data_IF_210363266986
#
_entry.id   IF_210363266986
#
_cell.length_a   1.000
_cell.length_b   1.000
_cell.length_c   1.000
_cell.angle_alpha   90.00
_cell.angle_beta   90.00
_cell.angle_gamma   90.00
#
_symmetry.space_group_name_H-M   'P 1'
#
loop_
_entity.id
_entity.type
_entity.pdbx_description
1 polymer ?
#
# COMPACT_ATOMS: atom_id res chain seq x y z
N UNK A 1 -23.50 -31.74 9.66
CA UNK A 1 -23.69 -30.42 10.03
C UNK A 1 -22.12 -30.04 10.04
N UNK A 2 -21.23 -30.23 9.47
CA UNK A 2 -19.93 -29.87 9.22
C UNK A 2 -19.27 -28.94 7.83
N UNK A 3 -20.64 -29.71 6.85
CA UNK A 3 -20.24 -28.97 5.49
C UNK A 3 -20.90 -27.93 5.45
N UNK A 4 -22.43 -27.48 6.03
CA UNK A 4 -23.23 -26.34 5.62
C UNK A 4 -22.26 -25.07 6.07
N UNK A 5 -22.20 -25.40 7.57
CA UNK A 5 -20.83 -24.28 8.58
C UNK A 5 -19.71 -23.54 7.48
N UNK A 6 -19.44 -24.49 6.38
CA UNK A 6 -17.80 -24.00 5.66
C UNK A 6 -18.69 -23.12 4.50
N UNK A 7 -19.90 -23.86 3.83
CA UNK A 7 -20.17 -22.58 3.31
C UNK A 7 -20.36 -21.84 3.41
N UNK A 8 -21.49 -21.17 4.18
CA UNK A 8 -21.95 -20.25 4.73
C UNK A 8 -20.53 -19.22 5.47
N UNK A 9 -19.63 -19.94 6.06
CA UNK A 9 -18.05 -18.86 6.06
C UNK A 9 -17.88 -18.51 4.51
N UNK A 10 -17.91 -19.53 3.65
CA UNK A 10 -17.09 -18.80 2.24
C UNK A 10 -18.16 -17.94 1.66
N UNK A 11 -19.30 -18.01 1.45
CA UNK A 11 -20.11 -16.69 1.27
C UNK A 11 -19.90 -15.32 1.42
N UNK A 12 -19.93 -15.50 2.99
CA UNK A 12 -19.68 -14.64 3.95
C UNK A 12 -18.48 -13.25 3.19
N UNK A 13 -17.59 -14.04 3.47
CA UNK A 13 -16.27 -13.98 2.67
C UNK A 13 -15.81 -13.23 1.21
N UNK A 14 -16.93 -13.70 0.41
CA UNK A 14 -16.88 -13.34 -0.87
C UNK A 14 -18.04 -12.30 -0.89
N UNK A 15 -19.16 -12.07 -0.06
CA UNK A 15 -19.64 -11.09 0.17
C UNK A 15 -18.81 -9.39 0.48
N UNK A 16 -18.07 -10.11 1.34
CA UNK A 16 -17.20 -9.18 1.93
C UNK A 16 -16.09 -8.42 0.89
N UNK A 17 -15.64 -9.49 0.28
CA UNK A 17 -14.62 -8.83 -0.81
C UNK A 17 -15.60 -8.25 -1.99
N UNK A 18 -16.30 -8.00 -2.30
CA UNK A 18 -17.32 -7.64 -3.23
C UNK A 18 -17.80 -6.00 -2.83
N UNK A 19 -18.30 -6.23 -1.27
CA UNK A 19 -18.31 -5.34 -0.95
C UNK A 19 -17.25 -4.09 -0.67
N UNK A 20 -15.97 -4.49 -0.02
CA UNK A 20 -15.26 -4.15 -0.23
C UNK A 20 -14.39 -3.41 -1.01
N UNK A 21 -14.69 -4.41 -2.61
CA UNK A 21 -13.84 -3.36 -3.88
C UNK A 21 -14.92 -2.41 -4.13
N UNK A 22 -16.21 -2.60 -3.95
CA UNK A 22 -17.31 -1.53 -4.45
C UNK A 22 -17.13 -0.40 -3.41
N UNK A 23 -16.85 -0.51 -2.32
CA UNK A 23 -16.86 0.75 -1.61
C UNK A 23 -15.37 1.45 -1.85
N UNK A 24 -14.53 0.95 -1.98
CA UNK A 24 -13.15 1.50 -1.75
C UNK A 24 -12.44 2.69 -2.55
N UNK A 25 -12.96 2.29 -3.91
CA UNK A 25 -12.94 4.22 -4.80
C UNK A 25 -14.03 4.94 -4.34
N UNK A 26 -14.88 4.92 -3.93
CA UNK A 26 -16.16 6.29 -3.25
C UNK A 26 -15.33 6.91 -1.85
N UNK A 27 -14.81 5.44 -0.95
CA UNK A 27 -14.11 5.69 -0.31
C UNK A 27 -12.36 6.68 -0.06
N UNK A 28 -11.72 6.17 -1.20
CA UNK A 28 -10.74 7.06 -1.78
C UNK A 28 -10.83 8.76 -2.27
N UNK A 29 -12.10 8.66 -2.69
CA UNK A 29 -12.17 9.99 -3.29
C UNK A 29 -12.51 10.77 -2.24
N UNK A 30 -14.04 10.32 -1.48
CA UNK A 30 -14.44 10.97 -0.15
C UNK A 30 -13.30 11.65 1.01
N UNK A 31 -12.42 10.65 1.18
CA UNK A 31 -11.30 10.65 2.30
C UNK A 31 -10.31 11.66 2.24
N UNK A 32 -9.41 10.88 0.92
CA UNK A 32 -8.05 11.46 0.40
C UNK A 32 -8.62 12.96 -0.53
N UNK A 33 -9.48 12.19 -1.82
CA UNK A 33 -9.34 13.42 -2.88
C UNK A 33 -10.06 14.36 -2.58
N UNK A 34 -11.27 14.88 -1.50
CA UNK A 34 -11.95 15.62 -1.20
C UNK A 34 -10.36 17.16 -0.04
N UNK A 35 -9.32 16.43 0.00
CA UNK A 35 -8.35 17.56 0.49
C UNK A 35 -7.69 18.31 -0.75
N UNK A 36 -7.92 17.42 -1.87
CA UNK A 36 -7.36 18.51 -3.28
C UNK A 36 -8.65 18.39 -4.12
N UNK A 37 -9.61 18.52 -4.19
CA UNK A 37 -10.24 18.87 -4.98
C UNK A 37 -10.21 19.22 -6.68
N UNK A 38 -9.21 19.59 -6.93
CA UNK A 38 -8.87 20.15 -8.51
C UNK A 38 -8.20 19.07 -8.76
N UNK A 39 -7.59 17.77 -8.02
CA UNK A 39 -6.69 16.75 -8.38
C UNK A 39 -7.78 15.79 -8.49
N UNK A 40 -7.44 14.97 -9.23
CA UNK A 40 -7.95 13.44 -10.18
C UNK A 40 -7.05 12.66 -10.74
N UNK A 41 -7.19 11.82 -10.07
CA UNK A 41 -6.09 9.91 -10.47
C UNK A 41 -6.79 9.02 -10.59
N UNK A 42 -7.46 8.00 -11.34
CA UNK A 42 -8.17 6.81 -11.93
C UNK A 42 -7.15 5.71 -11.11
N UNK A 43 -5.38 6.21 -10.53
CA UNK A 43 -5.08 5.09 -10.52
C UNK A 43 -5.01 5.52 -9.15
N UNK A 44 -5.40 6.24 -8.18
CA UNK A 44 -4.97 6.90 -7.06
C UNK A 44 -5.98 5.82 -5.95
N UNK A 45 -7.04 5.29 -6.52
CA UNK A 45 -7.79 4.07 -5.66
C UNK A 45 -7.47 2.92 -5.59
N UNK A 46 -6.51 2.44 -6.68
CA UNK A 46 -5.48 1.37 -6.99
C UNK A 46 -4.58 1.58 -5.48
N UNK A 47 -4.15 2.44 -6.04
CA UNK A 47 -2.84 2.65 -4.98
C UNK A 47 -2.76 2.77 -3.42
N UNK A 48 -4.35 3.31 -2.89
CA UNK A 48 -4.34 3.09 -1.72
C UNK A 48 -5.06 2.24 -2.02
N UNK A 49 -5.51 0.98 -1.99
CA UNK A 49 -6.23 0.16 -1.83
C UNK A 49 -4.79 -1.22 -1.69
N UNK A 50 -3.94 -1.00 -2.93
CA UNK A 50 -2.52 -1.43 -2.30
C UNK A 50 -1.85 -1.72 -1.07
N UNK A 51 -2.04 -0.06 -0.79
CA UNK A 51 -1.31 0.56 0.76
C UNK A 51 -2.18 -0.15 1.64
N UNK A 52 -3.26 -0.46 1.47
CA UNK A 52 -4.05 -1.22 2.66
C UNK A 52 -3.59 -3.02 2.42
N UNK A 53 -3.41 -3.39 1.53
CA UNK A 53 -3.23 -4.52 1.68
C UNK A 53 -1.58 -5.35 2.08
N UNK A 54 -1.14 -4.30 1.59
CA UNK A 54 0.78 -4.44 2.25
C UNK A 54 0.74 -3.74 3.47
N UNK A 55 0.04 -3.26 3.97
CA UNK A 55 -0.25 -2.65 5.29
C UNK A 55 -0.87 -3.92 6.07
N UNK A 56 -1.61 -4.27 5.97
CA UNK A 56 -2.57 -5.29 6.39
C UNK A 56 -1.67 -6.79 6.23
N UNK A 57 -1.28 -7.11 5.21
CA UNK A 57 -0.33 -8.53 5.08
C UNK A 57 1.06 -8.01 6.42
N UNK A 58 1.76 -7.15 6.08
CA UNK A 58 2.67 -6.88 7.25
C UNK A 58 2.22 -6.72 8.54
N UNK A 59 0.84 -6.34 8.92
CA UNK A 59 0.40 -6.39 10.19
C UNK A 59 0.15 -8.11 10.65
N UNK A 60 -0.49 -8.78 9.95
CA UNK A 60 -0.48 -10.21 9.69
C UNK A 60 0.78 -11.10 10.09
N UNK A 61 1.83 -10.34 9.36
CA UNK A 61 3.14 -11.18 9.39
C UNK A 61 3.82 -11.05 10.97
N UNK A 62 3.63 -9.63 11.78
CA UNK A 62 3.45 -9.75 12.64
C UNK A 62 3.21 -10.77 14.09
N UNK A 63 1.92 -11.57 13.83
CA UNK A 63 1.37 -11.98 14.86
C UNK A 63 1.29 -13.29 14.16
N UNK A 64 1.64 -13.93 13.07
CA UNK A 64 1.91 -14.83 12.46
C UNK A 64 2.74 -16.07 13.17
N UNK A 65 2.44 -17.60 13.10
CA UNK A 65 3.27 -18.42 13.11
C UNK A 65 4.04 -19.11 12.45
N UNK A 66 5.55 -19.97 13.16
CA UNK A 66 6.52 -20.11 12.05
C UNK A 66 6.18 -20.68 10.82
N UNK A 67 5.16 -21.72 10.91
CA UNK A 67 4.73 -22.53 9.38
C UNK A 67 4.09 -21.91 8.52
N UNK A 68 3.88 -20.17 8.69
CA UNK A 68 3.10 -19.46 7.81
C UNK A 68 4.31 -18.41 7.39
N UNK A 69 5.54 -18.15 7.75
CA UNK A 69 6.59 -17.08 7.39
C UNK A 69 7.08 -17.30 6.06
N UNK A 70 6.85 -18.50 5.47
CA UNK A 70 7.46 -18.68 3.75
C UNK A 70 6.57 -17.82 3.25
N UNK A 71 5.33 -17.96 3.04
CA UNK A 71 4.22 -17.13 2.31
C UNK A 71 3.60 -16.27 2.45
N UNK A 72 4.15 -15.44 3.85
CA UNK A 72 3.79 -14.68 4.11
C UNK A 72 5.03 -13.34 3.25
N UNK A 73 6.22 -14.29 3.69
CA UNK A 73 7.39 -13.51 2.78
C UNK A 73 7.21 -13.26 1.51
N UNK A 74 6.55 -14.25 0.83
CA UNK A 74 6.13 -14.12 -0.42
C UNK A 74 4.97 -12.90 -1.09
N UNK A 75 4.27 -12.69 -0.40
CA UNK A 75 3.03 -12.21 0.03
C UNK A 75 4.14 -10.67 -0.08
N UNK A 76 4.53 -10.13 0.86
CA UNK A 76 4.93 -9.23 1.61
C UNK A 76 6.36 -9.06 0.43
N UNK A 77 6.52 -9.44 -0.31
CA UNK A 77 6.95 -9.37 -1.53
C UNK A 77 6.66 -9.12 -2.53
N UNK A 78 6.01 -9.40 -3.02
CA UNK A 78 4.89 -9.65 -4.20
C UNK A 78 3.94 -8.36 -4.18
N UNK A 79 3.28 -7.87 -2.65
CA UNK A 79 2.72 -6.81 -2.79
C UNK A 79 3.63 -5.61 -2.62
N UNK A 80 4.84 -5.29 -1.87
CA UNK A 80 5.48 -4.38 -2.22
C UNK A 80 5.89 -3.77 -3.73
N UNK A 81 6.55 -4.82 -4.72
CA UNK A 81 6.25 -4.54 -5.70
C UNK A 81 5.42 -4.03 -6.62
N UNK A 82 4.03 -4.45 -5.98
CA UNK A 82 2.58 -4.31 -7.07
C UNK A 82 2.15 -2.73 -6.17
N UNK A 83 2.44 -2.67 -5.25
CA UNK A 83 2.27 -0.98 -4.54
C UNK A 83 3.35 0.36 -5.11
N UNK A 84 4.52 -0.55 -4.74
CA UNK A 84 5.39 0.40 -5.86
C UNK A 84 5.79 0.83 -7.40
N UNK A 85 5.05 -0.20 -7.86
CA UNK A 85 4.52 -0.61 -9.60
C UNK A 85 3.38 0.88 -10.04
N UNK A 86 2.23 0.72 -8.48
CA UNK A 86 1.17 1.33 -8.97
C UNK A 86 1.71 2.92 -8.81
N UNK A 87 2.56 3.13 -7.22
CA UNK A 87 2.88 4.77 -7.21
C UNK A 87 3.71 4.99 -8.00
N UNK A 88 4.61 4.27 -8.84
CA UNK A 88 5.55 4.66 -9.98
C UNK A 88 4.80 4.97 -11.43
N UNK A 89 4.13 4.33 -11.38
CA UNK A 89 3.06 4.21 -12.51
C UNK A 89 2.03 5.56 -12.79
N UNK A 90 1.59 5.60 -11.46
CA UNK A 90 0.53 7.15 -11.04
C UNK A 90 1.49 8.57 -12.09
N UNK A 91 2.88 8.45 -10.63
CA UNK A 91 3.80 9.23 -11.10
C UNK A 91 4.44 9.62 -12.14
N UNK A 92 4.81 8.72 -13.07
CA UNK A 92 4.99 8.67 -14.67
C UNK A 92 3.90 8.78 -15.56
N UNK A 93 2.81 8.73 -15.13
CA UNK A 93 1.97 9.07 -16.27
C UNK A 93 1.69 10.47 -15.92
N UNK A 94 1.51 11.35 -14.63
CA UNK A 94 1.39 12.29 -14.34
C UNK A 94 2.77 13.38 -14.70
N UNK A 95 3.44 13.03 -14.44
CA UNK A 95 4.68 13.61 -15.41
C UNK A 95 4.54 13.44 -16.68
N UNK A 96 4.45 12.63 -17.78
CA UNK A 96 4.53 12.27 -19.01
C UNK A 96 3.56 13.20 -19.50
N UNK A 97 2.04 13.17 -19.00
CA UNK A 97 0.92 13.84 -19.69
C UNK A 97 1.17 15.42 -19.33
N UNK A 98 1.69 15.58 -18.15
CA UNK A 98 2.28 17.48 -17.61
C UNK A 98 0.98 18.31 -17.52
N UNK A 99 -0.35 17.71 -17.39
CA UNK A 99 -1.50 18.51 -17.05
C UNK A 99 -1.65 19.12 -15.85
N UNK A 100 -1.45 20.74 -16.31
CA UNK A 100 -1.44 21.36 -15.21
C UNK A 100 -2.28 21.29 -13.61
N UNK A 101 -3.59 20.35 -13.91
CA UNK A 101 -4.12 20.47 -13.02
C UNK A 101 -3.77 19.15 -11.69
N UNK A 102 -2.91 18.43 -12.96
CA UNK A 102 -2.67 16.99 -12.12
C UNK A 102 -1.34 17.37 -11.50
N UNK A 103 -0.10 17.82 -11.82
CA UNK A 103 1.06 18.39 -11.81
C UNK A 103 1.24 18.58 -10.31
N UNK A 104 0.04 19.60 -9.80
CA UNK A 104 0.06 20.52 -8.78
C UNK A 104 0.42 19.68 -7.04
N UNK A 105 -0.65 18.34 -7.23
CA UNK A 105 -0.13 17.41 -6.48
C UNK A 105 0.83 17.42 -6.28
N UNK A 106 1.58 16.76 -6.96
CA UNK A 106 2.98 16.58 -6.92
C UNK A 106 4.53 18.00 -6.67
N UNK A 107 3.81 19.03 -7.15
CA UNK A 107 4.54 20.24 -7.22
C UNK A 107 4.40 20.62 -5.57
N UNK A 108 3.16 20.59 -5.29
CA UNK A 108 3.31 20.87 -3.70
C UNK A 108 3.81 19.63 -2.76
N UNK A 109 3.92 18.62 -2.84
CA UNK A 109 4.39 17.96 -2.37
C UNK A 109 6.06 18.57 -2.21
N UNK A 110 7.06 18.71 -3.27
CA UNK A 110 8.22 19.31 -3.80
C UNK A 110 8.60 20.29 -2.93
N UNK A 111 7.65 21.51 -3.19
CA UNK A 111 7.98 22.62 -2.86
C UNK A 111 7.49 23.45 -1.16
N UNK A 112 6.74 22.19 -0.76
CA UNK A 112 6.55 22.21 0.53
C UNK A 112 7.58 20.99 1.28
N UNK A 113 8.60 20.74 0.92
CA UNK A 113 10.27 20.04 1.24
C UNK A 113 9.80 18.80 1.14
N UNK A 114 8.44 18.17 1.13
CA UNK A 114 8.32 16.52 1.47
C UNK A 114 9.36 15.77 0.62
N UNK A 115 10.21 15.87 -0.03
CA UNK A 115 11.44 15.25 -0.90
C UNK A 115 11.53 14.10 0.13
N UNK A 116 12.27 14.27 1.15
CA UNK A 116 13.09 13.29 2.13
C UNK A 116 12.36 12.77 2.10
N UNK A 117 11.01 13.00 2.51
CA UNK A 117 9.81 12.06 3.01
C UNK A 117 9.13 11.20 1.85
N UNK A 118 9.36 11.30 0.45
CA UNK A 118 8.79 10.43 -0.58
C UNK A 118 10.21 9.97 -0.67
N UNK A 119 11.36 9.88 -0.61
CA UNK A 119 12.38 9.08 -0.79
C UNK A 119 12.72 7.70 0.25
N UNK A 120 12.41 8.50 1.53
CA UNK A 120 12.32 7.75 3.03
C UNK A 120 11.55 6.25 2.57
N UNK A 121 9.97 6.92 2.28
CA UNK A 121 8.81 6.13 1.93
C UNK A 121 9.15 5.09 1.14
N UNK A 122 9.62 5.31 -0.33
CA UNK A 122 9.83 4.44 -1.42
C UNK A 122 10.85 3.52 -0.71
N UNK A 123 11.73 4.16 0.37
CA UNK A 123 13.29 2.89 0.58
C UNK A 123 12.64 2.28 1.77
N UNK A 124 11.66 2.50 2.36
CA UNK A 124 10.84 1.65 3.40
C UNK A 124 9.77 0.90 2.91
N UNK A 125 9.09 1.26 1.90
CA UNK A 125 8.16 0.58 1.97
C UNK A 125 8.81 -0.41 0.45
N UNK A 126 9.54 -0.59 -0.14
CA UNK A 126 10.06 -0.89 -1.47
C UNK A 126 11.44 -1.33 -1.35
N UNK A 127 12.33 -0.46 -1.47
CA UNK A 127 13.62 -1.20 -1.80
C UNK A 127 14.62 -1.72 -0.43
N UNK A 128 14.13 -1.35 0.73
CA UNK A 128 14.36 -2.33 1.57
C UNK A 128 13.71 -3.74 1.69
N UNK A 129 12.78 -3.70 1.66
CA UNK A 129 11.84 -4.75 1.87
C UNK A 129 12.44 -5.98 0.56
N UNK A 130 12.33 -5.29 -0.61
CA UNK A 130 12.98 -6.06 -1.86
C UNK A 130 14.18 -6.80 -1.56
N UNK A 131 15.48 -5.52 -1.57
CA UNK A 131 16.35 -6.33 -0.81
C UNK A 131 16.58 -7.59 -0.01
N UNK A 132 16.29 -7.86 0.89
CA UNK A 132 15.96 -8.00 1.61
C UNK A 132 15.14 -9.67 1.67
N UNK A 133 13.72 -9.16 1.25
CA UNK A 133 12.87 -10.73 0.86
C UNK A 133 13.38 -11.49 -0.60
N UNK A 134 14.42 -10.62 -1.32
CA UNK A 134 14.80 -11.55 -2.31
C UNK A 134 15.50 -12.46 -2.37
N UNK A 135 16.03 -12.85 -0.96
CA UNK A 135 16.59 -14.33 -0.50
C UNK A 135 15.17 -15.23 -0.26
N UNK A 136 15.13 -16.36 -0.37
CA UNK A 136 14.06 -16.96 -0.02
C UNK A 136 14.61 -17.65 1.68
N UNK A 137 15.81 -17.84 1.58
CA UNK A 137 16.47 -17.83 3.59
C UNK A 137 16.13 -16.76 3.87
N UNK A 138 16.00 -15.81 3.67
CA UNK A 138 15.70 -14.40 4.38
C UNK A 138 13.95 -14.61 4.40
N UNK A 139 13.16 -14.90 4.03
CA UNK A 139 11.79 -15.28 3.92
C UNK A 139 11.18 -15.81 5.18
N UNK A 140 12.18 -17.17 5.18
CA UNK A 140 11.64 -18.04 6.20
C UNK A 140 12.70 -17.57 7.62
N UNK A 141 13.56 -16.56 7.85
CA UNK A 141 14.19 -16.20 9.38
C UNK A 141 13.02 -15.02 9.90
N UNK A 142 12.39 -15.27 10.95
CA UNK A 142 11.35 -14.59 12.01
C UNK A 142 12.28 -13.12 12.25
N UNK A 143 13.28 -13.02 12.58
CA UNK A 143 14.13 -11.57 12.60
C UNK A 143 14.19 -10.60 11.31
N UNK A 144 14.37 -11.33 10.21
CA UNK A 144 14.50 -10.71 9.16
C UNK A 144 12.98 -10.27 8.33
N UNK A 145 12.08 -11.57 8.82
CA UNK A 145 10.34 -11.54 8.35
C UNK A 145 9.71 -10.19 9.22
N UNK A 146 10.15 -10.47 10.52
CA UNK A 146 9.65 -9.12 11.43
C UNK A 146 9.86 -8.00 10.71
N UNK A 147 11.59 -7.69 10.79
CA UNK A 147 11.96 -6.55 10.60
C UNK A 147 11.84 -6.12 9.59
N UNK A 148 11.42 -6.27 8.17
CA UNK A 148 10.85 -6.47 7.04
C UNK A 148 9.17 -5.90 7.56
N UNK A 149 8.78 -6.93 7.99
CA UNK A 149 7.58 -6.03 8.05
C UNK A 149 6.95 -5.10 8.92
N UNK A 150 8.08 -4.52 9.83
CA UNK A 150 8.16 -3.11 10.40
C UNK A 150 8.59 -2.08 9.61
N UNK A 151 9.88 -2.33 9.33
CA UNK A 151 10.16 -1.26 7.79
C UNK A 151 8.71 -0.97 6.76
N UNK A 152 7.88 -1.76 6.16
CA UNK A 152 6.97 -1.58 5.40
C UNK A 152 6.17 -0.65 6.12
N UNK A 153 5.84 -1.56 7.68
CA UNK A 153 4.46 -0.85 8.40
C UNK A 153 5.18 1.08 8.69
N UNK A 154 5.98 1.40 8.81
CA UNK A 154 6.47 2.73 8.69
C UNK A 154 6.61 3.58 7.32
N UNK A 155 7.09 2.62 6.46
CA UNK A 155 7.04 3.50 5.47
C UNK A 155 5.72 3.88 4.57
N UNK A 156 4.44 2.79 5.14
CA UNK A 156 3.32 3.03 4.62
C UNK A 156 2.71 4.13 5.65
N UNK A 157 2.80 4.19 6.38
CA UNK A 157 2.78 4.99 7.60
C UNK A 157 3.13 6.42 7.17
N UNK A 158 4.41 6.82 6.53
CA UNK A 158 4.72 7.60 6.00
C UNK A 158 3.98 8.11 4.25
N UNK A 159 3.58 7.09 3.59
CA UNK A 159 2.69 7.04 2.66
C UNK A 159 1.18 7.77 2.46
N UNK A 160 0.54 7.36 3.69
CA UNK A 160 -0.79 8.24 4.32
C UNK A 160 -0.93 9.15 4.84
N UNK A 161 0.84 9.48 5.38
CA UNK A 161 1.12 11.28 5.99
C UNK A 161 1.18 11.82 5.29
N UNK A 162 1.99 11.29 4.00
CA UNK A 162 2.22 12.21 2.86
C UNK A 162 0.90 12.62 1.59
N UNK A 163 -0.33 11.51 1.85
CA UNK A 163 -1.25 12.09 1.44
C UNK A 163 -2.07 12.96 2.03
N UNK A 164 -1.89 13.36 3.19
CA UNK A 164 -3.18 13.83 4.02
C UNK A 164 -2.31 15.46 4.32
N UNK A 165 -1.44 15.23 5.23
CA UNK A 165 -0.30 16.36 5.80
C UNK A 165 0.05 17.41 4.88
N UNK A 166 0.55 17.31 3.71
CA UNK A 166 0.71 18.34 2.65
C UNK A 166 -0.15 19.28 2.25
N UNK A 167 -1.44 18.66 2.16
CA UNK A 167 -2.73 19.60 1.66
C UNK A 167 -3.71 19.86 2.83
N UNK A 168 -3.97 19.40 4.46
CA UNK A 168 -4.70 20.08 5.07
C UNK A 168 -4.01 21.75 5.67
N UNK A 169 -4.98 22.45 5.37
CA UNK A 169 -4.63 24.01 5.62
C UNK A 169 -4.87 24.38 7.07
#
# INVERSE_FOLDING_TARGET
GITYRKSDLSFFHVLFLVIFFLTETPMAWDWFLSLTPEWHSTLFAWQLLSSFLLSGIALITLFSKPEHYSDLGKYLFGFSIFWAYLWFSQYMLIWYANIPEETVYYQTLLSKGYREAIVAMLILSFALPFLILLSSRAKQKKLLLFGTAILILLGQYLNFYLMVMPFVK
#
